data_IF_541877969995
#
_entry.id   IF_541877969995
#
_cell.length_a   1.000
_cell.length_b   1.000
_cell.length_c   1.000
_cell.angle_alpha   90.00
_cell.angle_beta   90.00
_cell.angle_gamma   90.00
#
_symmetry.space_group_name_H-M   'P 1'
#
loop_
_entity.id
_entity.type
_entity.pdbx_description
1 polymer ?
#
# COMPACT_ATOMS: atom_id res chain seq x y z
N UNK A 1 -6.14 12.04 -20.58
CA UNK A 1 -5.73 11.34 -19.96
C UNK A 1 -6.70 10.18 -19.43
N UNK A 2 -6.97 9.06 -19.37
CA UNK A 2 -7.85 7.90 -19.24
C UNK A 2 -7.27 7.89 -17.47
N UNK A 3 -7.98 7.75 -16.43
CA UNK A 3 -7.20 7.15 -15.11
C UNK A 3 -7.05 5.19 -15.06
N UNK A 4 -5.89 4.98 -14.62
CA UNK A 4 -5.41 3.85 -14.49
C UNK A 4 -6.70 2.83 -13.78
N UNK A 5 -6.77 1.51 -14.19
CA UNK A 5 -8.03 0.98 -13.14
C UNK A 5 -7.74 0.96 -11.91
N UNK A 6 -7.09 0.91 -11.53
CA UNK A 6 -6.52 0.75 -10.18
C UNK A 6 -7.32 2.26 -9.61
N UNK A 7 -6.61 3.38 -10.40
CA UNK A 7 -7.37 4.83 -9.74
C UNK A 7 -8.34 5.07 -8.79
N UNK A 8 -9.46 4.53 -8.99
CA UNK A 8 -10.42 4.62 -8.69
C UNK A 8 -10.84 3.44 -7.04
N UNK A 9 -9.74 2.64 -6.62
CA UNK A 9 -9.57 1.82 -5.00
C UNK A 9 -9.73 3.31 -4.16
N UNK A 10 -10.50 3.03 -3.41
CA UNK A 10 -10.81 3.77 -1.97
C UNK A 10 -11.01 2.94 -1.11
N UNK A 11 -10.17 3.14 0.19
CA UNK A 11 -10.46 2.10 1.32
C UNK A 11 -10.29 3.11 2.24
N UNK A 12 -10.96 2.57 3.67
CA UNK A 12 -10.94 3.50 4.72
C UNK A 12 -10.08 3.13 5.60
N UNK A 13 -8.90 3.96 6.03
CA UNK A 13 -7.70 3.33 6.66
C UNK A 13 -7.43 4.19 7.69
N UNK A 14 -8.22 4.97 7.88
CA UNK A 14 -7.84 6.22 8.85
C UNK A 14 -7.79 5.86 10.50
N UNK A 15 -8.23 4.85 10.70
CA UNK A 15 -8.16 4.08 12.31
C UNK A 15 -6.95 3.02 12.01
N UNK A 16 -6.50 2.83 11.03
CA UNK A 16 -5.51 1.51 11.03
C UNK A 16 -4.52 1.29 12.16
N UNK A 17 -3.63 2.25 12.00
CA UNK A 17 -2.56 2.89 12.90
C UNK A 17 -3.15 2.88 14.31
N UNK A 18 -4.71 3.14 14.71
CA UNK A 18 -4.95 2.91 16.34
C UNK A 18 -5.50 1.48 16.64
N UNK A 19 -5.48 0.31 15.37
CA UNK A 19 -6.19 -1.03 15.24
C UNK A 19 -5.00 -1.88 15.92
N UNK A 20 -3.90 -1.43 14.40
CA UNK A 20 -2.67 -2.76 14.49
C UNK A 20 -1.25 -1.67 14.91
N UNK A 21 0.04 -2.02 15.40
CA UNK A 21 0.92 -1.71 15.06
C UNK A 21 1.70 -2.03 14.12
N UNK A 22 2.81 -1.53 13.30
CA UNK A 22 3.16 -1.48 12.28
C UNK A 22 3.41 -3.12 11.81
N UNK A 23 4.32 -3.55 12.95
CA UNK A 23 4.51 -5.19 13.21
C UNK A 23 3.96 -5.83 12.99
N UNK A 24 2.73 -5.90 13.74
CA UNK A 24 1.12 -6.68 13.70
C UNK A 24 0.73 -6.63 12.68
N UNK A 25 0.50 -5.38 11.96
CA UNK A 25 0.21 -5.36 10.39
C UNK A 25 0.99 -6.37 9.45
N UNK A 26 2.38 -5.79 9.28
CA UNK A 26 3.21 -6.84 8.46
C UNK A 26 2.96 -8.77 8.52
N UNK A 27 2.68 -8.79 10.13
CA UNK A 27 2.84 -10.29 10.21
C UNK A 27 1.56 -10.87 9.85
N UNK A 28 0.54 -10.00 9.97
CA UNK A 28 -0.90 -10.73 9.26
C UNK A 28 -1.08 -10.63 7.97
N UNK A 29 -0.33 -9.89 7.09
CA UNK A 29 -0.01 -9.76 5.46
C UNK A 29 0.46 -11.11 5.04
N UNK A 30 -0.24 -11.57 3.53
CA UNK A 30 0.45 -12.72 3.53
C UNK A 30 2.17 -12.44 3.16
N UNK A 31 2.70 -13.99 3.35
CA UNK A 31 4.15 -13.60 2.75
C UNK A 31 4.74 -13.33 1.52
N UNK A 32 3.79 -13.70 0.63
CA UNK A 32 4.07 -13.10 -1.15
C UNK A 32 4.17 -11.52 -1.13
N UNK A 33 3.64 -10.68 -0.05
CA UNK A 33 3.00 -9.69 0.06
C UNK A 33 4.28 -8.82 0.70
N UNK A 34 4.71 -9.65 2.04
CA UNK A 34 5.78 -9.13 2.81
C UNK A 34 7.02 -9.84 2.46
N UNK A 35 7.75 -10.55 1.91
CA UNK A 35 8.61 -10.92 0.53
C UNK A 35 9.72 -9.68 0.13
N UNK A 36 10.79 -9.24 0.65
CA UNK A 36 11.57 -8.30 0.11
C UNK A 36 11.45 -6.74 0.30
N UNK A 37 11.23 -6.83 2.01
CA UNK A 37 10.67 -5.52 2.45
C UNK A 37 11.31 -4.03 1.95
N UNK A 38 12.63 -4.47 2.09
CA UNK A 38 13.65 -3.53 2.08
C UNK A 38 13.46 -2.89 0.35
N UNK A 39 13.78 -3.76 -0.40
CA UNK A 39 13.50 -3.58 -1.76
C UNK A 39 12.89 -2.65 -2.35
N UNK A 40 13.00 -2.25 -3.71
CA UNK A 40 12.21 -1.17 -4.05
C UNK A 40 10.92 -1.81 -4.58
N UNK A 41 9.80 -1.45 -4.41
CA UNK A 41 8.45 -1.91 -5.57
C UNK A 41 8.35 -1.18 -6.10
N UNK A 42 8.32 0.71 -5.79
CA UNK A 42 8.77 1.06 -7.28
C UNK A 42 9.32 1.65 -7.11
N UNK A 43 10.07 1.32 -8.45
CA UNK A 43 11.46 1.50 -9.26
C UNK A 43 11.64 2.78 -9.68
N UNK A 44 10.72 3.80 -10.15
CA UNK A 44 10.46 4.91 -10.90
C UNK A 44 11.22 6.23 -10.04
N UNK A 45 10.76 6.12 -8.57
CA UNK A 45 10.92 6.51 -7.20
C UNK A 45 11.55 6.17 -5.99
N UNK A 46 12.67 5.05 -6.29
CA UNK A 46 12.85 3.94 -5.54
C UNK A 46 12.25 4.03 -4.26
N UNK A 47 11.09 3.79 -4.23
CA UNK A 47 10.26 3.91 -2.75
C UNK A 47 10.15 1.95 -2.50
N UNK A 48 10.65 1.66 -1.18
CA UNK A 48 10.96 0.20 -0.43
C UNK A 48 9.60 -0.12 -0.40
N UNK A 49 9.16 -1.14 -0.23
CA UNK A 49 7.93 -2.19 0.16
C UNK A 49 7.70 -1.51 1.26
N UNK A 50 8.25 -1.54 2.26
CA UNK A 50 7.79 -1.33 3.53
C UNK A 50 7.50 0.07 3.94
N UNK A 51 8.05 1.22 2.91
CA UNK A 51 7.65 2.61 2.80
C UNK A 51 5.66 2.77 2.68
N UNK A 52 5.56 1.80 1.39
CA UNK A 52 4.43 1.68 1.06
C UNK A 52 3.45 1.16 2.19
N UNK A 53 3.42 -0.02 3.08
CA UNK A 53 2.85 -0.13 3.78
C UNK A 53 2.78 0.67 5.39
N UNK A 54 3.84 1.15 5.14
CA UNK A 54 3.91 1.97 6.50
C UNK A 54 2.84 3.69 6.09
N UNK A 55 3.02 4.02 5.16
CA UNK A 55 2.18 4.77 4.30
C UNK A 55 0.56 4.26 4.52
N UNK A 56 0.37 3.01 4.37
CA UNK A 56 -1.24 2.77 4.58
C UNK A 56 -1.22 2.39 6.16
N UNK A 57 -0.31 1.85 6.68
CA UNK A 57 -0.76 1.86 8.34
C UNK A 57 -0.82 3.24 8.54
N UNK A 58 -0.36 4.56 8.49
CA UNK A 58 -0.55 5.72 8.27
C UNK A 58 -2.12 6.51 8.19
N UNK A 59 -2.67 5.31 7.05
CA UNK A 59 -3.71 5.80 7.10
C UNK A 59 -4.05 5.85 5.04
N UNK A 60 -2.97 6.16 4.42
CA UNK A 60 -3.64 5.95 3.00
C UNK A 60 -4.08 4.81 2.55
N UNK A 61 -5.47 4.56 2.21
CA UNK A 61 -5.94 3.68 1.76
C UNK A 61 -6.50 3.71 0.23
N UNK A 62 -5.61 4.51 -0.21
CA UNK A 62 -6.18 4.98 -1.66
C UNK A 62 -5.00 5.30 -2.48
N UNK A 63 -4.86 4.88 -4.13
CA UNK A 63 -4.13 5.62 -5.21
C UNK A 63 -3.24 6.85 -4.76
N UNK A 64 -4.15 7.50 -4.54
CA UNK A 64 -4.13 8.90 -4.78
C UNK A 64 -3.00 9.27 -3.43
N UNK A 65 -3.74 8.58 -2.64
CA UNK A 65 -3.46 8.75 -0.97
C UNK A 65 -1.62 8.47 -0.77
N UNK A 66 -1.51 6.92 -1.29
CA UNK A 66 -0.14 6.33 -1.15
C UNK A 66 0.73 7.44 -1.96
N UNK A 67 0.32 7.69 -3.41
CA UNK A 67 0.88 8.56 -4.08
C UNK A 67 1.51 10.11 -3.34
N UNK A 68 0.56 10.94 -2.50
CA UNK A 68 0.59 11.79 -1.76
C UNK A 68 1.74 11.83 -0.71
N UNK A 69 1.26 10.39 0.05
CA UNK A 69 2.08 9.83 1.10
C UNK A 69 3.65 9.67 0.80
N UNK A 70 4.01 8.90 -0.23
CA UNK A 70 5.42 8.66 -0.49
C UNK A 70 5.71 8.28 -2.12
N UNK A 71 4.85 8.74 -3.28
CA UNK A 71 5.26 9.06 -4.51
C UNK A 71 5.53 7.27 -5.43
N UNK A 72 4.61 6.54 -4.66
CA UNK A 72 4.66 5.17 -5.05
C UNK A 72 3.29 5.25 -6.21
N UNK A 73 3.46 4.68 -7.31
CA UNK A 73 2.18 4.50 -8.36
C UNK A 73 2.47 6.07 -8.71
N UNK A 74 3.42 6.88 -9.08
CA UNK A 74 3.23 8.11 -9.89
C UNK A 74 3.85 8.20 -11.39
N UNK A 75 4.59 7.49 -11.35
CA UNK A 75 6.11 6.70 -12.45
C UNK A 75 4.56 5.51 -13.88
N UNK A 76 5.68 5.04 -14.15
CA UNK A 76 4.88 3.90 -15.07
C UNK A 76 3.93 3.36 -14.71
N UNK A 77 3.38 2.93 -13.90
CA UNK A 77 2.52 2.03 -12.83
C UNK A 77 2.40 0.70 -13.10
N UNK A 78 4.16 0.35 -13.03
CA UNK A 78 4.54 -0.76 -12.90
C UNK A 78 4.19 -1.75 -11.60
N UNK A 79 4.17 -0.88 -10.17
CA UNK A 79 3.81 -1.29 -9.26
C UNK A 79 2.63 -1.07 -8.56
N UNK A 80 1.56 -0.87 -9.67
CA UNK A 80 0.11 -0.55 -8.98
C UNK A 80 -0.74 -1.63 -8.74
N UNK A 81 -0.58 -2.92 -9.36
CA UNK A 81 -1.27 -4.75 -8.63
C UNK A 81 -0.77 -4.68 -7.92
N UNK A 82 0.77 -4.46 -7.76
CA UNK A 82 1.12 -4.74 -6.22
C UNK A 82 0.04 -3.66 -4.85
N UNK A 83 0.54 -2.13 -5.25
CA UNK A 83 -0.02 -1.71 -4.32
C UNK A 83 -1.94 -1.95 -4.21
N UNK A 84 -2.69 -2.31 -5.28
CA UNK A 84 -3.80 -2.86 -5.50
C UNK A 84 -3.76 -4.25 -4.68
N UNK A 85 -2.79 -5.25 -4.70
CA UNK A 85 -3.04 -6.32 -3.73
C UNK A 85 -2.63 -5.88 -2.17
N UNK A 86 -1.50 -4.85 -2.01
CA UNK A 86 -1.51 -4.66 -0.51
C UNK A 86 -2.57 -4.07 0.05
N UNK A 87 -3.68 -2.97 -0.73
CA UNK A 87 -4.62 -1.97 -0.61
C UNK A 87 -5.17 -3.23 -0.06
N UNK A 88 -6.16 -4.59 -1.30
CA UNK A 88 -6.97 -5.79 -0.83
C UNK A 88 -6.41 -6.34 0.75
N UNK A 89 -5.29 -6.64 0.45
CA UNK A 89 -5.27 -7.46 1.79
C UNK A 89 -4.98 -6.93 3.34
N UNK A 90 -4.69 -5.67 3.18
CA UNK A 90 -5.45 -5.01 4.32
C UNK A 90 -6.83 -4.60 4.53
N UNK A 91 -7.57 -4.32 3.11
CA UNK A 91 -8.61 -4.41 4.11
C UNK A 91 -9.40 -5.35 4.38
N UNK A 92 -9.23 -6.78 3.91
CA UNK A 92 -9.45 -8.05 4.58
C UNK A 92 -8.96 -8.25 6.30
N UNK A 93 -8.13 -7.68 6.35
CA UNK A 93 -7.80 -7.72 7.85
C UNK A 93 -8.58 -6.74 8.85
N UNK A 94 -8.60 -5.58 8.20
CA UNK A 94 -9.94 -4.26 8.73
C UNK A 94 -11.20 -5.19 8.76
N UNK A 95 -12.04 -5.94 8.14
CA UNK A 95 -12.96 -6.66 8.09
C UNK A 95 -13.03 -8.23 8.88
N UNK A 96 -11.85 -8.66 9.54
CA UNK A 96 -11.92 -10.01 9.67
C UNK A 96 -12.01 -9.88 11.49
#
# INVERSE_FOLDING_TARGET
MRPHRFDSIEYDFSQLANRFTYEELIAHLPEILTRDLDDNLCVCNSIAKKRVIRAMHEGAGSMAQIREACMAGDGTGCCKLQLKHLLDAIQKLKDA
#
